data_IF_110205058890
#
_entry.id   IF_110205058890
#
_cell.length_a   1.000
_cell.length_b   1.000
_cell.length_c   1.000
_cell.angle_alpha   90.00
_cell.angle_beta   90.00
_cell.angle_gamma   90.00
#
_symmetry.space_group_name_H-M   'P 1'
#
loop_
_entity.id
_entity.type
_entity.pdbx_description
1 polymer ?
#
# COMPACT_ATOMS: atom_id res chain seq x y z
N UNK A 1 -11.38 2.22 -8.11
CA UNK A 1 -10.55 1.90 -7.34
C UNK A 1 -8.96 2.60 -7.26
N UNK A 2 -8.12 2.99 -6.95
CA UNK A 2 -6.70 3.79 -7.02
C UNK A 2 -5.78 2.71 -6.99
N UNK A 3 -4.69 2.31 -8.06
CA UNK A 3 -3.79 2.13 -7.80
C UNK A 3 -2.22 3.12 -8.60
N UNK A 4 -0.92 2.73 -7.48
CA UNK A 4 -0.03 3.84 -8.10
C UNK A 4 1.17 3.81 -8.61
N UNK A 5 1.76 3.91 -9.09
CA UNK A 5 3.35 3.77 -9.91
C UNK A 5 4.30 3.38 -9.17
N UNK A 6 4.95 2.50 -9.42
CA UNK A 6 6.54 2.20 -8.92
C UNK A 6 7.24 3.10 -9.12
N UNK A 7 8.16 3.48 -8.21
CA UNK A 7 9.67 3.78 -8.01
C UNK A 7 10.75 3.67 -9.27
N UNK A 8 11.73 4.38 -9.99
CA UNK A 8 12.57 3.32 -10.56
C UNK A 8 14.13 3.63 -9.82
N UNK A 9 15.08 3.20 -10.39
CA UNK A 9 16.19 3.36 -10.03
C UNK A 9 17.73 3.38 -11.03
N UNK A 10 18.84 3.94 -10.67
CA UNK A 10 19.91 3.75 -11.58
C UNK A 10 20.43 2.06 -11.53
N UNK A 11 21.29 1.76 -12.21
CA UNK A 11 22.33 0.65 -12.06
C UNK A 11 23.35 0.90 -10.98
N UNK A 12 23.41 0.18 -10.22
CA UNK A 12 24.64 0.07 -9.05
C UNK A 12 25.93 -1.04 -8.71
N UNK A 13 26.97 -1.00 -9.33
CA UNK A 13 27.61 -1.75 -9.56
C UNK A 13 27.90 -2.41 -8.17
N UNK A 14 26.76 -2.94 -7.02
CA UNK A 14 26.99 -3.25 -5.87
C UNK A 14 28.27 -4.43 -5.28
N UNK A 15 28.10 -5.31 -6.39
CA UNK A 15 28.75 -6.97 -6.55
C UNK A 15 30.37 -5.99 -6.05
N UNK A 16 30.66 -5.61 -7.31
CA UNK A 16 31.83 -4.79 -7.96
C UNK A 16 32.80 -4.25 -6.25
N UNK A 17 31.58 -2.98 -5.70
CA UNK A 17 32.02 -2.51 -5.35
C UNK A 17 31.97 -3.15 -3.36
N UNK A 18 30.97 -3.81 -3.09
CA UNK A 18 31.39 -4.55 -1.99
C UNK A 18 31.87 -6.06 -1.79
N UNK A 19 32.69 -6.37 -3.23
CA UNK A 19 33.75 -7.86 -3.26
C UNK A 19 34.93 -7.97 -2.25
N UNK A 20 35.83 -6.57 -2.12
CA UNK A 20 36.71 -6.33 -1.35
C UNK A 20 36.13 -6.43 0.42
N UNK A 21 35.01 -5.67 0.37
CA UNK A 21 34.84 -5.76 1.77
C UNK A 21 34.56 -7.23 2.38
N UNK A 22 33.93 -8.19 2.18
CA UNK A 22 33.66 -9.70 1.95
C UNK A 22 34.66 -10.05 3.53
N UNK A 23 34.30 -10.33 4.26
CA UNK A 23 34.79 -11.12 5.42
C UNK A 23 34.55 -12.69 5.39
N UNK A 24 35.51 -13.29 4.51
CA UNK A 24 35.28 -14.63 4.23
C UNK A 24 35.59 -15.78 5.45
N UNK A 25 36.40 -15.25 6.52
CA UNK A 25 35.71 -16.28 7.85
C UNK A 25 34.61 -16.17 8.68
N UNK A 26 34.05 -14.86 8.35
CA UNK A 26 32.47 -14.93 8.88
C UNK A 26 31.69 -15.03 7.82
N UNK A 27 31.55 -15.10 6.79
CA UNK A 27 30.65 -15.30 5.67
C UNK A 27 31.47 -15.47 4.46
N UNK A 28 31.55 -17.23 4.56
CA UNK A 28 32.42 -17.88 3.51
C UNK A 28 31.52 -17.77 1.92
N UNK A 29 30.22 -17.31 1.97
CA UNK A 29 29.20 -17.54 0.73
C UNK A 29 29.04 -16.28 0.51
N UNK A 30 29.80 -15.32 0.35
CA UNK A 30 29.65 -13.96 0.69
C UNK A 30 29.72 -13.03 -0.67
N UNK A 31 31.00 -13.57 -1.54
CA UNK A 31 31.00 -13.61 -3.13
C UNK A 31 30.08 -14.05 -3.86
N UNK A 32 29.64 -15.37 -3.75
CA UNK A 32 28.40 -16.40 -4.17
C UNK A 32 26.94 -14.93 -4.00
N UNK A 33 26.94 -14.88 -3.01
CA UNK A 33 25.72 -13.54 -2.14
C UNK A 33 25.66 -12.14 -2.78
N UNK A 34 27.17 -11.90 -2.95
CA UNK A 34 26.96 -10.60 -3.51
C UNK A 34 26.28 -10.47 -5.08
N UNK A 35 27.14 -11.54 -6.00
CA UNK A 35 26.40 -11.59 -7.09
C UNK A 35 24.66 -12.10 -7.46
N UNK A 36 24.42 -13.12 -6.63
CA UNK A 36 22.67 -12.97 -6.63
C UNK A 36 22.49 -11.43 -6.07
N UNK A 37 22.90 -10.86 -5.30
CA UNK A 37 22.03 -9.88 -4.84
C UNK A 37 22.49 -8.77 -5.97
N UNK A 38 23.67 -8.79 -6.90
CA UNK A 38 23.62 -7.41 -8.07
C UNK A 38 22.35 -7.90 -8.99
N UNK A 39 22.51 -9.53 -9.35
CA UNK A 39 21.69 -10.05 -10.02
C UNK A 39 20.13 -9.76 -9.84
N UNK A 40 19.62 -10.12 -8.80
CA UNK A 40 18.48 -9.55 -8.34
C UNK A 40 17.72 -8.17 -8.13
N UNK A 41 18.81 -7.13 -8.19
CA UNK A 41 18.50 -5.95 -7.96
C UNK A 41 18.35 -5.89 -9.37
N UNK A 42 19.37 -5.96 -10.73
CA UNK A 42 19.30 -5.58 -11.84
C UNK A 42 17.68 -6.32 -12.31
N UNK A 43 16.89 -7.46 -11.99
CA UNK A 43 15.86 -7.99 -12.12
C UNK A 43 14.56 -7.31 -11.65
N UNK A 44 14.61 -6.89 -10.72
CA UNK A 44 14.07 -5.91 -9.58
C UNK A 44 13.74 -4.53 -10.56
N UNK A 45 14.82 -3.78 -11.27
CA UNK A 45 14.94 -2.83 -11.77
C UNK A 45 14.21 -2.53 -13.27
N UNK A 46 14.51 -4.17 -13.65
CA UNK A 46 13.83 -4.27 -15.42
C UNK A 46 12.38 -4.55 -14.80
N UNK A 47 11.78 -4.73 -14.16
CA UNK A 47 10.49 -5.17 -13.87
C UNK A 47 9.21 -3.90 -14.07
N UNK A 48 8.30 -4.04 -14.41
CA UNK A 48 7.57 -2.97 -14.62
C UNK A 48 5.53 -3.89 -14.83
N UNK A 49 4.52 -2.89 -14.87
CA UNK A 49 3.44 -3.50 -14.36
C UNK A 49 2.95 -4.20 -15.94
N UNK A 50 3.29 -4.15 -16.59
CA UNK A 50 2.85 -4.80 -18.03
C UNK A 50 3.59 -6.37 -18.37
N UNK A 51 4.65 -6.28 -18.24
CA UNK A 51 5.25 -7.79 -18.96
C UNK A 51 5.37 -8.67 -18.53
N UNK A 52 5.17 -8.71 -16.71
CA UNK A 52 6.06 -9.46 -15.78
C UNK A 52 4.69 -10.18 -14.98
N UNK A 53 3.43 -9.60 -14.61
CA UNK A 53 2.09 -9.60 -13.98
C UNK A 53 3.12 -8.95 -12.84
N UNK A 54 1.74 -8.21 -11.97
CA UNK A 54 2.07 -7.76 -10.82
C UNK A 54 2.85 -8.52 -9.72
N UNK A 55 2.27 -9.26 -9.76
CA UNK A 55 3.01 -10.46 -8.48
C UNK A 55 3.93 -11.16 -8.75
N UNK A 56 4.85 -11.13 -9.89
CA UNK A 56 5.78 -11.61 -9.96
C UNK A 56 6.70 -10.08 -9.91
N UNK A 57 6.39 -9.04 -10.35
CA UNK A 57 7.02 -7.71 -9.39
C UNK A 57 6.70 -8.12 -8.20
N UNK A 58 5.96 -8.01 -7.14
CA UNK A 58 5.87 -8.02 -5.31
C UNK A 58 6.91 -8.92 -5.29
N UNK A 59 6.88 -10.41 -5.86
CA UNK A 59 7.85 -10.96 -5.30
C UNK A 59 9.53 -10.89 -5.87
N UNK A 60 9.76 -10.58 -6.47
CA UNK A 60 11.14 -10.41 -7.15
C UNK A 60 11.15 -9.21 -6.52
N UNK A 61 10.85 -8.20 -5.90
CA UNK A 61 11.03 -6.77 -5.24
C UNK A 61 10.95 -7.44 -3.90
N UNK A 62 10.42 -8.48 -3.09
CA UNK A 62 10.67 -8.88 -1.80
C UNK A 62 11.57 -9.62 -1.74
N UNK A 63 11.83 -10.71 -2.89
CA UNK A 63 13.35 -11.15 -2.55
C UNK A 63 14.65 -10.32 -2.77
N UNK A 64 14.90 -9.33 -3.54
CA UNK A 64 15.54 -8.67 -3.46
C UNK A 64 15.82 -7.76 -2.00
N UNK A 65 14.72 -7.33 -1.44
CA UNK A 65 14.04 -6.80 0.11
C UNK A 65 14.95 -7.87 1.19
N UNK A 66 14.86 -8.52 1.11
CA UNK A 66 15.44 -9.80 1.73
C UNK A 66 17.20 -9.97 1.82
N UNK A 67 17.23 -9.98 0.20
CA UNK A 67 18.97 -10.12 0.32
C UNK A 67 19.24 -8.24 0.73
N UNK A 68 18.93 -7.71 0.12
CA UNK A 68 19.61 -5.96 0.50
C UNK A 68 19.37 -5.95 2.23
N UNK A 69 18.55 -6.71 3.00
CA UNK A 69 18.47 -6.43 4.58
C UNK A 69 19.38 -7.55 5.01
N UNK A 70 19.90 -8.54 4.25
CA UNK A 70 21.08 -9.86 4.70
C UNK A 70 22.21 -8.68 4.55
N UNK A 71 22.75 -8.06 3.42
CA UNK A 71 23.68 -7.21 2.86
C UNK A 71 24.00 -5.85 4.08
N UNK A 72 22.50 -5.10 4.27
CA UNK A 72 22.81 -4.61 5.62
C UNK A 72 23.63 -4.67 6.66
N UNK A 73 23.20 -6.02 7.10
CA UNK A 73 23.71 -6.46 8.25
C UNK A 73 24.75 -7.08 8.06
N UNK A 74 25.58 -7.62 7.18
CA UNK A 74 27.16 -8.20 7.00
C UNK A 74 27.96 -6.89 6.64
N UNK A 75 27.27 -5.76 5.86
CA UNK A 75 28.25 -4.60 5.49
C UNK A 75 27.90 -3.21 6.59
N UNK A 76 27.51 -3.36 7.34
CA UNK A 76 27.25 -2.61 8.37
C UNK A 76 28.27 -1.80 8.93
N UNK A 77 29.12 -1.99 9.14
CA UNK A 77 30.31 -1.25 9.35
C UNK A 77 31.23 -0.59 8.26
N UNK A 78 30.95 -0.49 7.00
CA UNK A 78 31.79 -0.76 5.67
C UNK A 78 30.59 0.93 5.44
N UNK A 79 31.54 1.89 5.14
CA UNK A 79 31.52 3.37 5.33
C UNK A 79 30.50 3.29 3.33
N UNK A 80 29.36 2.66 2.93
CA UNK A 80 28.98 2.98 1.75
C UNK A 80 29.37 3.95 0.71
N UNK A 81 29.35 5.26 1.25
CA UNK A 81 29.87 6.33 0.47
C UNK A 81 31.42 6.63 0.18
N UNK A 82 31.90 6.55 1.59
CA UNK A 82 33.52 6.87 1.09
C UNK A 82 34.28 5.88 0.81
N UNK A 83 33.96 4.48 1.49
CA UNK A 83 34.81 3.20 1.16
C UNK A 83 34.49 2.67 -0.06
N UNK A 84 32.96 2.52 0.35
CA UNK A 84 32.68 1.33 -0.92
C UNK A 84 31.96 2.00 -2.08
N UNK A 85 31.63 3.54 -2.20
CA UNK A 85 31.35 4.28 -3.23
C UNK A 85 30.28 3.87 -3.46
N UNK A 86 29.37 2.97 -2.70
CA UNK A 86 27.47 1.94 -2.94
C UNK A 86 26.93 3.96 -2.90
N UNK A 87 26.02 4.21 -3.57
CA UNK A 87 25.14 5.15 -3.51
C UNK A 87 24.24 4.88 -4.40
N UNK A 88 22.72 5.04 -3.55
CA UNK A 88 21.26 4.60 -4.51
C UNK A 88 20.63 5.53 -4.40
N UNK A 89 20.17 5.85 -6.33
CA UNK A 89 19.53 6.73 -6.43
C UNK A 89 18.10 6.17 -6.46
N UNK A 90 17.21 6.80 -6.58
CA UNK A 90 15.66 6.96 -6.58
C UNK A 90 15.08 8.02 -7.41
N UNK A 91 13.89 7.37 -8.13
CA UNK A 91 13.02 8.61 -8.64
C UNK A 91 11.35 8.94 -8.11
N UNK A 92 11.16 10.56 -8.28
CA UNK A 92 9.81 10.61 -7.36
C UNK A 92 9.02 9.52 -8.14
N UNK A 93 7.72 9.17 -7.63
CA UNK A 93 6.70 8.26 -8.93
C UNK A 93 6.25 9.68 -9.89
N UNK A 94 6.00 10.78 -9.24
CA UNK A 94 5.83 11.98 -9.79
C UNK A 94 6.23 12.91 -10.89
N UNK A 95 7.63 12.30 -10.78
CA UNK A 95 8.31 13.67 -11.52
C UNK A 95 9.73 12.48 -11.53
N UNK A 96 9.95 12.33 -13.03
CA UNK A 96 11.22 11.63 -13.62
C UNK A 96 12.35 12.68 -13.34
N UNK A 97 12.60 13.81 -13.10
CA UNK A 97 13.58 14.74 -13.14
C UNK A 97 13.88 14.70 -11.26
N UNK A 98 12.99 14.72 -10.19
CA UNK A 98 13.16 14.51 -9.23
C UNK A 98 13.79 13.32 -8.50
N UNK A 99 14.92 12.72 -8.10
CA UNK A 99 15.22 12.21 -6.94
C UNK A 99 16.17 12.34 -6.17
N UNK A 100 16.95 11.38 -5.30
CA UNK A 100 17.47 10.98 -4.31
C UNK A 100 18.72 10.72 -4.20
N UNK A 101 19.45 10.49 -3.63
CA UNK A 101 21.08 9.51 -3.28
C UNK A 101 20.80 9.42 -2.29
N UNK A 102 20.94 8.24 -1.82
CA UNK A 102 21.36 7.80 -0.54
C UNK A 102 22.44 6.76 -0.58
N UNK A 103 23.43 6.81 0.15
CA UNK A 103 24.64 5.42 0.70
C UNK A 103 23.81 4.97 1.70
N UNK A 104 22.60 4.44 1.28
CA UNK A 104 22.50 3.59 2.75
C UNK A 104 21.09 2.83 2.55
N UNK A 105 21.45 1.57 3.04
CA UNK A 105 20.59 0.42 3.19
C UNK A 105 18.94 0.45 3.45
N UNK A 106 18.74 1.22 3.86
CA UNK A 106 17.81 1.46 4.85
C UNK A 106 16.72 2.26 3.37
N UNK A 107 17.44 3.11 2.84
CA UNK A 107 16.83 3.94 2.06
C UNK A 107 16.57 3.04 0.85
N UNK A 108 17.15 2.07 0.14
CA UNK A 108 17.64 1.15 -0.70
C UNK A 108 16.08 0.35 -0.09
N UNK A 109 16.22 -0.33 1.14
CA UNK A 109 14.83 -1.19 1.60
C UNK A 109 13.91 -0.15 1.54
N UNK A 110 13.64 0.83 1.65
CA UNK A 110 12.52 1.33 1.80
C UNK A 110 11.50 1.83 0.46
N UNK A 111 12.94 2.13 -0.20
CA UNK A 111 12.33 2.52 -1.95
C UNK A 111 11.57 0.95 -2.45
N UNK A 112 12.23 0.36 -2.21
CA UNK A 112 11.43 -1.13 -2.48
C UNK A 112 10.61 -1.69 -2.16
N UNK A 113 10.06 -1.41 -0.88
CA UNK A 113 8.71 -1.60 0.12
C UNK A 113 7.64 -0.97 -0.86
N UNK A 114 7.89 0.16 -1.31
CA UNK A 114 6.99 1.34 -2.04
C UNK A 114 6.65 0.71 -3.14
N UNK A 115 7.34 -0.25 -4.12
CA UNK A 115 7.28 -0.83 -5.17
C UNK A 115 6.49 -2.05 -4.69
N UNK A 116 6.75 -2.62 -3.81
CA UNK A 116 6.18 -3.64 -3.44
C UNK A 116 4.43 -3.36 -2.88
N UNK A 117 4.13 -2.31 -2.12
CA UNK A 117 2.77 -1.51 -1.87
C UNK A 117 2.37 -1.04 -3.17
N UNK A 118 2.99 -0.84 -4.15
CA UNK A 118 2.46 -0.58 -5.84
C UNK A 118 1.81 -1.50 -6.36
N UNK A 119 2.64 -3.23 -6.18
CA UNK A 119 2.06 -3.71 -6.96
C UNK A 119 0.94 -4.51 -6.15
N UNK A 120 1.38 -4.32 -4.69
CA UNK A 120 -0.24 -4.54 -4.18
C UNK A 120 -1.24 -4.00 -4.29
N UNK A 121 -1.34 -2.36 -4.62
CA UNK A 121 -2.54 -1.85 -5.04
C UNK A 121 -2.96 -2.20 -6.66
N UNK A 122 -2.31 -2.57 -7.09
CA UNK A 122 -2.29 -2.72 -8.50
C UNK A 122 -2.96 -4.32 -8.91
N UNK A 123 -2.45 -5.26 -8.09
CA UNK A 123 -3.02 -6.41 -7.92
C UNK A 123 -4.66 -6.39 -7.02
N UNK A 124 -4.84 -5.66 -6.20
CA UNK A 124 -6.36 -5.10 -5.99
C UNK A 124 -7.21 -4.57 -6.60
N UNK A 125 -6.31 -3.57 -7.66
CA UNK A 125 -7.32 -3.05 -8.46
C UNK A 125 -7.54 -3.86 -10.12
N UNK A 126 -7.11 -4.77 -9.91
CA UNK A 126 -7.33 -6.30 -10.60
C UNK A 126 -8.14 -7.25 -10.87
N UNK A 127 -8.65 -7.08 -9.54
CA UNK A 127 -9.65 -8.15 -9.15
C UNK A 127 -11.10 -8.31 -9.87
N UNK A 128 -11.77 -8.98 -10.54
CA UNK A 128 -12.91 -8.45 -10.71
C UNK A 128 -14.26 -8.38 -9.66
N UNK A 129 -14.59 -6.98 -9.57
CA UNK A 129 -15.70 -6.74 -8.64
C UNK A 129 -16.88 -5.74 -9.21
N UNK A 130 -17.50 -5.67 -8.01
CA UNK A 130 -19.08 -5.28 -8.29
C UNK A 130 -20.37 -6.08 -8.32
N UNK A 131 -21.36 -6.41 -8.79
CA UNK A 131 -22.79 -7.16 -8.99
C UNK A 131 -22.45 -8.46 -9.89
N UNK A 132 -21.56 -8.63 -10.54
CA UNK A 132 -21.18 -9.94 -11.31
C UNK A 132 -19.43 -10.44 -10.69
N UNK A 133 -19.00 -9.75 -9.40
CA UNK A 133 -17.42 -10.22 -9.52
C UNK A 133 -17.88 -10.99 -7.90
N UNK A 134 -17.18 -12.46 -8.03
CA UNK A 134 -16.67 -13.12 -6.97
C UNK A 134 -16.67 -12.72 -5.70
N UNK A 135 -17.57 -13.05 -4.41
CA UNK A 135 -17.00 -12.64 -3.51
C UNK A 135 -15.33 -12.94 -2.79
N UNK A 136 -14.92 -14.02 -3.51
CA UNK A 136 -13.41 -14.63 -3.38
C UNK A 136 -12.66 -13.59 -3.89
N UNK A 137 -12.75 -13.28 -5.20
CA UNK A 137 -12.20 -11.79 -5.88
C UNK A 137 -12.20 -10.36 -4.87
N UNK A 138 -13.40 -10.20 -4.04
CA UNK A 138 -13.87 -9.16 -3.27
C UNK A 138 -12.74 -8.94 -2.19
N UNK A 139 -12.67 -10.56 -1.40
CA UNK A 139 -12.09 -10.55 -0.20
C UNK A 139 -10.56 -10.54 -0.55
N UNK A 140 -10.16 -10.89 -1.96
CA UNK A 140 -8.98 -11.29 -1.88
C UNK A 140 -8.11 -9.63 -2.37
N UNK A 141 -8.99 -8.79 -2.89
CA UNK A 141 -8.86 -7.42 -3.15
C UNK A 141 -8.38 -6.39 -1.77
N UNK A 142 -9.72 -7.34 -0.83
CA UNK A 142 -9.04 -6.44 0.25
C UNK A 142 -8.02 -6.69 0.99
N UNK A 143 -7.65 -7.83 1.12
CA UNK A 143 -6.30 -8.25 1.49
C UNK A 143 -4.95 -7.69 1.02
N UNK A 144 -5.32 -7.40 -0.84
CA UNK A 144 -4.30 -6.97 -1.23
C UNK A 144 -3.73 -4.94 -0.55
N UNK A 145 -5.39 -4.61 -0.22
CA UNK A 145 -5.30 -3.54 0.04
C UNK A 145 -4.73 -3.22 1.63
N UNK A 146 -5.12 -4.13 2.88
CA UNK A 146 -4.91 -4.46 3.68
C UNK A 146 -2.67 -4.71 3.81
N UNK A 147 -2.74 -5.22 3.17
CA UNK A 147 -1.46 -5.41 2.55
C UNK A 147 -0.44 -4.33 2.44
N UNK A 148 -1.27 -3.62 1.36
CA UNK A 148 -0.19 -2.52 0.59
C UNK A 148 -0.53 -1.19 1.60
N UNK A 149 -1.22 -1.54 2.77
CA UNK A 149 -1.27 -0.44 3.91
C UNK A 149 -0.47 -1.05 4.80
N UNK A 150 -0.09 -2.01 5.31
CA UNK A 150 0.88 -2.87 6.17
C UNK A 150 2.44 -2.33 5.55
N UNK A 151 2.42 -2.11 4.15
CA UNK A 151 3.55 -2.17 3.77
C UNK A 151 4.22 -0.93 3.68
N UNK A 152 3.73 0.01 3.93
CA UNK A 152 3.49 1.70 3.50
C UNK A 152 4.09 1.77 5.55
N UNK A 153 3.12 1.60 6.01
CA UNK A 153 3.40 1.61 7.57
C UNK A 153 5.18 0.90 7.98
N UNK A 154 5.21 -0.41 7.34
CA UNK A 154 6.23 -0.17 7.86
C UNK A 154 7.85 0.36 7.07
N UNK A 155 7.89 0.85 5.83
CA UNK A 155 8.06 1.45 5.16
C UNK A 155 8.82 3.42 6.08
N UNK A 156 7.36 3.48 6.80
CA UNK A 156 7.43 4.86 7.49
C UNK A 156 8.10 4.59 8.43
N UNK A 157 8.34 3.35 9.16
CA UNK A 157 8.90 3.14 10.64
C UNK A 157 10.72 2.63 9.86
N UNK A 158 10.94 2.32 8.70
CA UNK A 158 12.44 2.43 8.36
C UNK A 158 12.44 4.01 8.10
N UNK A 159 11.90 4.61 7.48
CA UNK A 159 12.48 5.73 7.24
C UNK A 159 12.61 6.63 8.36
N UNK A 160 11.57 6.22 9.29
CA UNK A 160 11.64 7.39 10.72
C UNK A 160 13.42 6.82 11.50
N UNK A 161 13.29 5.81 11.49
CA UNK A 161 14.97 5.10 12.42
C UNK A 161 16.27 5.29 11.30
N UNK A 162 15.75 5.94 10.19
CA UNK A 162 17.10 6.18 9.26
C UNK A 162 17.59 7.32 9.80
N UNK A 163 16.52 8.65 9.64
CA UNK A 163 16.53 10.27 9.76
C UNK A 163 17.50 10.56 8.77
N UNK A 164 16.68 10.10 7.55
CA UNK A 164 17.44 11.29 6.35
C UNK A 164 16.81 12.40 6.17
N UNK A 165 18.13 12.88 5.67
CA UNK A 165 17.81 14.57 5.48
C UNK A 165 17.17 14.98 4.51
N UNK A 166 17.20 14.49 3.19
CA UNK A 166 16.26 14.19 2.19
C UNK A 166 15.14 13.58 1.34
N UNK A 167 14.27 13.71 1.22
CA UNK A 167 13.49 13.09 0.80
C UNK A 167 12.47 13.19 -0.61
N UNK A 168 12.63 12.50 -1.55
CA UNK A 168 11.35 12.84 -3.09
C UNK A 168 9.85 13.08 -1.74
N UNK A 169 9.37 14.26 -2.56
CA UNK A 169 7.55 13.95 -2.36
C UNK A 169 7.05 13.05 -1.92
N UNK A 170 6.93 11.42 -2.22
CA UNK A 170 6.50 10.68 -2.42
C UNK A 170 6.87 9.65 -1.58
N UNK A 171 8.17 10.36 -0.51
CA UNK A 171 8.79 9.16 0.61
C UNK A 171 8.65 9.79 1.58
N UNK A 172 7.91 11.46 1.75
CA UNK A 172 7.24 12.10 3.04
C UNK A 172 6.48 11.61 4.18
N UNK A 173 6.62 11.40 5.23
CA UNK A 173 6.07 10.89 6.06
C UNK A 173 4.51 11.21 6.21
N UNK A 174 4.23 12.19 6.17
CA UNK A 174 2.09 12.91 5.67
C UNK A 174 2.28 12.58 4.73
N UNK A 175 2.96 11.90 3.20
CA UNK A 175 2.60 11.60 2.32
C UNK A 175 2.72 9.89 2.25
N UNK A 176 3.17 8.93 3.11
CA UNK A 176 2.84 7.71 3.04
C UNK A 176 1.52 7.82 4.03
N UNK A 177 1.52 7.93 4.94
CA UNK A 177 0.62 8.24 5.90
C UNK A 177 -1.04 8.56 5.30
N UNK A 178 -1.34 9.33 4.31
CA UNK A 178 -1.88 9.40 3.47
C UNK A 178 -2.59 8.48 2.77
N UNK A 179 -1.33 7.79 2.15
CA UNK A 179 -1.04 6.57 0.90
C UNK A 179 -1.69 5.39 1.89
N UNK A 180 -0.97 5.26 2.73
CA UNK A 180 -1.47 3.90 3.88
C UNK A 180 -3.07 4.13 4.35
N UNK A 181 -3.37 5.03 4.64
CA UNK A 181 -4.80 5.97 4.66
C UNK A 181 -5.48 5.34 3.60
N UNK A 182 -5.61 5.78 2.39
CA UNK A 182 -6.10 5.37 1.10
C UNK A 182 -6.35 3.83 0.65
N UNK A 183 -5.03 3.61 1.37
CA UNK A 183 -5.03 1.39 1.10
C UNK A 183 -6.25 1.10 2.35
N UNK A 184 -6.33 1.70 3.21
CA UNK A 184 -7.40 0.85 4.25
C UNK A 184 -8.48 1.79 3.84
N UNK A 185 -8.64 2.58 3.26
CA UNK A 185 -10.24 2.89 2.99
C UNK A 185 -10.70 1.84 1.78
N UNK A 186 -9.81 2.11 0.62
CA UNK A 186 -10.10 0.80 -0.68
C UNK A 186 -10.68 -0.54 -0.06
N UNK A 187 -9.83 -1.17 1.28
CA UNK A 187 -10.24 -2.07 1.72
C UNK A 187 -11.32 -2.53 2.41
N UNK A 188 -12.02 -1.39 3.02
CA UNK A 188 -13.08 -1.06 3.70
C UNK A 188 -14.18 -1.08 2.69
N UNK A 189 -13.62 -0.03 1.59
CA UNK A 189 -15.27 -0.42 0.23
C UNK A 189 -15.17 -1.64 0.23
N UNK A 190 -14.23 -2.45 -0.46
CA UNK A 190 -14.19 -3.92 -0.28
C UNK A 190 -15.20 -4.47 0.32
N UNK A 191 -15.11 -4.51 1.57
CA UNK A 191 -15.77 -5.04 2.75
C UNK A 191 -17.30 -4.70 2.58
N UNK A 192 -17.48 -3.36 2.48
CA UNK A 192 -18.68 -3.28 2.36
C UNK A 192 -19.19 -3.49 1.16
N UNK A 193 -18.82 -3.35 -0.11
CA UNK A 193 -19.33 -4.23 -0.95
C UNK A 193 -20.12 -5.79 -0.77
N UNK A 194 -19.11 -6.74 -0.36
CA UNK A 194 -19.38 -8.05 0.35
C UNK A 194 -20.80 -8.15 1.16
N UNK A 195 -20.67 -7.29 2.12
CA UNK A 195 -21.76 -7.03 3.02
C UNK A 195 -22.99 -6.54 2.52
N UNK A 196 -23.08 -6.09 1.54
CA UNK A 196 -23.73 -5.29 0.70
C UNK A 196 -24.61 -6.34 -0.21
N UNK A 197 -23.41 -7.46 -1.09
CA UNK A 197 -24.30 -8.80 -1.76
C UNK A 197 -24.53 -9.34 -0.92
N UNK A 198 -23.92 -10.21 0.78
CA UNK A 198 -24.50 -10.66 1.71
C UNK A 198 -26.33 -10.62 1.80
N UNK A 199 -26.31 -8.97 2.61
CA UNK A 199 -27.49 -8.71 2.63
C UNK A 199 -28.50 -8.42 1.76
N UNK A 200 -28.52 -8.20 0.13
CA UNK A 200 -29.25 -8.68 -0.88
C UNK A 200 -29.65 -9.82 -0.92
N UNK A 201 -28.90 -10.73 -0.77
CA UNK A 201 -29.13 -12.03 -1.18
C UNK A 201 -30.38 -12.50 0.63
N UNK A 202 -30.13 -12.24 1.38
CA UNK A 202 -30.62 -12.50 2.40
C UNK A 202 -32.37 -11.68 1.91
N UNK A 203 -32.44 -10.65 2.00
CA UNK A 203 -33.54 -10.13 1.82
C UNK A 203 -34.36 -10.64 0.55
N UNK A 204 -34.09 -11.08 -0.67
CA UNK A 204 -34.13 -11.70 -1.79
C UNK A 204 -34.83 -12.86 -1.42
N UNK A 205 -34.38 -13.77 -0.54
CA UNK A 205 -34.72 -14.91 -0.04
C UNK A 205 -35.88 -15.12 0.78
N UNK A 206 -35.89 -13.96 1.53
CA UNK A 206 -36.73 -13.83 2.65
C UNK A 206 -38.20 -13.63 2.05
N UNK A 207 -37.81 -12.27 0.79
CA UNK A 207 -39.28 -11.82 -0.16
C UNK A 207 -39.45 -13.07 -1.30
N UNK A 208 -38.71 -14.19 -1.68
CA UNK A 208 -38.78 -15.10 -2.37
C UNK A 208 -40.26 -15.60 -2.07
N UNK A 209 -41.65 -15.60 -3.19
CA UNK A 209 -42.39 -16.12 -2.99
C UNK A 209 -42.45 -17.44 -2.64
N UNK A 210 -42.74 -18.27 -1.66
CA UNK A 210 -42.88 -19.47 -1.33
C UNK A 210 -44.46 -19.74 -0.98
N UNK A 211 -45.00 -20.67 -1.18
CA UNK A 211 -46.31 -21.36 -1.21
C UNK A 211 -46.15 -21.52 0.44
N UNK A 212 -47.32 -20.63 1.25
CA UNK A 212 -47.21 -20.19 2.43
C UNK A 212 -46.19 -19.22 3.37
N UNK A 213 -45.91 -18.54 2.44
CA UNK A 213 -45.18 -17.51 3.29
C UNK A 213 -45.75 -16.13 3.40
N UNK A 214 -46.65 -16.02 4.24
CA UNK A 214 -47.43 -15.10 4.69
C UNK A 214 -46.94 -14.76 6.45
N UNK A 215 -46.62 -15.46 7.07
CA UNK A 215 -45.56 -16.03 8.41
C UNK A 215 -44.10 -16.21 8.60
N UNK A 216 -43.27 -16.12 7.02
CA UNK A 216 -42.12 -16.41 7.28
C UNK A 216 -41.06 -14.89 7.21
N UNK A 217 -41.67 -13.87 6.70
CA UNK A 217 -41.47 -12.46 6.51
C UNK A 217 -41.38 -11.94 7.63
N UNK A 218 -42.24 -11.85 8.51
CA UNK A 218 -41.94 -11.30 10.24
C UNK A 218 -41.22 -12.30 11.38
N UNK A 219 -41.24 -12.79 10.78
CA UNK A 219 -40.06 -13.75 11.72
C UNK A 219 -38.76 -13.83 11.54
N UNK A 220 -38.38 -13.20 10.18
CA UNK A 220 -36.90 -12.81 10.03
C UNK A 220 -36.58 -11.74 10.53
N UNK A 221 -37.28 -10.85 11.82
CA UNK A 221 -36.75 -9.68 12.16
C UNK A 221 -36.02 -10.22 13.58
N UNK A 222 -35.10 -9.52 13.63
CA UNK A 222 -33.87 -9.53 14.78
C UNK A 222 -33.02 -10.52 14.98
N UNK A 223 -33.40 -11.85 15.18
CA UNK A 223 -32.10 -13.30 15.81
C UNK A 223 -31.62 -13.71 15.20
N UNK A 224 -32.14 -13.87 13.64
CA UNK A 224 -31.10 -14.39 12.56
C UNK A 224 -30.06 -13.88 11.75
N UNK A 225 -30.46 -12.19 11.98
CA UNK A 225 -29.05 -11.20 11.37
C UNK A 225 -27.99 -11.17 12.53
N UNK A 226 -28.21 -10.98 14.02
CA UNK A 226 -27.67 -11.16 15.07
C UNK A 226 -26.79 -12.66 15.33
N UNK A 227 -27.16 -13.84 14.85
CA UNK A 227 -26.63 -15.01 15.18
C UNK A 227 -25.67 -14.98 13.83
N UNK A 228 -26.11 -14.58 12.53
CA UNK A 228 -25.02 -14.61 11.83
C UNK A 228 -23.73 -13.15 11.63
N UNK A 229 -23.99 -12.30 12.41
CA UNK A 229 -22.66 -11.32 12.51
C UNK A 229 -22.71 -10.70 13.95
N UNK A 230 -21.29 -11.15 13.62
CA UNK A 230 -20.53 -11.34 15.11
C UNK A 230 -20.69 -9.81 15.70
N UNK A 231 -20.87 -9.72 17.18
CA UNK A 231 -20.69 -8.59 18.07
C UNK A 231 -19.81 -7.42 17.47
N UNK A 232 -18.48 -8.28 17.09
CA UNK A 232 -17.60 -7.26 16.75
C UNK A 232 -17.93 -6.56 15.15
N UNK A 233 -18.36 -7.02 14.28
CA UNK A 233 -19.24 -6.78 12.82
C UNK A 233 -19.77 -5.97 13.09
N UNK A 234 -20.86 -5.72 14.21
CA UNK A 234 -21.85 -4.67 14.26
C UNK A 234 -21.15 -3.16 14.24
N UNK A 235 -19.98 -3.68 15.24
CA UNK A 235 -19.18 -2.34 15.75
C UNK A 235 -18.43 -1.80 15.21
N UNK A 236 -17.77 -2.45 14.04
CA UNK A 236 -17.35 -2.27 12.63
C UNK A 236 -17.83 -1.70 12.10
N UNK A 237 -19.60 -2.02 11.39
CA UNK A 237 -20.35 -1.24 10.93
C UNK A 237 -20.65 0.12 11.02
N UNK A 238 -20.47 0.00 12.38
CA UNK A 238 -21.27 1.53 13.57
C UNK A 238 -20.56 2.35 13.25
N UNK A 239 -19.15 2.31 13.72
CA UNK A 239 -18.10 3.09 13.45
C UNK A 239 -17.71 3.50 12.00
N UNK A 240 -17.54 2.57 11.12
CA UNK A 240 -17.24 3.15 9.76
C UNK A 240 -18.45 4.04 9.27
N UNK A 241 -19.79 4.05 9.83
CA UNK A 241 -20.79 4.62 9.07
C UNK A 241 -19.98 6.17 10.26
N UNK A 242 -20.26 6.45 11.31
CA UNK A 242 -19.87 7.33 12.01
C UNK A 242 -18.37 8.06 11.53
N UNK A 243 -17.57 7.03 11.28
CA UNK A 243 -16.14 7.91 10.80
C UNK A 243 -16.96 8.35 9.30
N UNK A 244 -17.74 8.32 8.16
CA UNK A 244 -17.67 8.43 6.92
C UNK A 244 -18.90 9.91 7.10
N UNK A 245 -19.71 9.27 8.26
CA UNK A 245 -20.52 10.85 8.45
C UNK A 245 -19.93 11.80 8.64
N UNK A 246 -19.00 11.51 9.73
CA UNK A 246 -17.84 12.97 9.83
C UNK A 246 -17.29 13.81 9.15
N UNK A 247 -16.61 12.73 8.20
CA UNK A 247 -15.75 12.76 7.24
C UNK A 247 -16.67 13.82 5.92
N UNK A 248 -17.50 13.82 5.34
CA UNK A 248 -18.69 13.83 4.77
C UNK A 248 -18.99 15.28 5.66
N UNK A 249 -19.29 15.64 6.71
CA UNK A 249 -19.53 16.61 7.59
C UNK A 249 -18.02 17.58 7.45
N UNK A 250 -17.37 17.24 7.57
CA UNK A 250 -15.83 18.17 7.70
C UNK A 250 -15.67 18.51 6.09
N UNK A 251 -15.88 17.79 4.97
CA UNK A 251 -15.70 18.34 3.97
C UNK A 251 -16.53 19.20 3.16
N UNK A 252 -18.09 18.91 3.76
CA UNK A 252 -19.06 20.39 3.72
C UNK A 252 -18.68 21.53 4.33
N UNK A 253 -18.31 21.47 5.34
CA UNK A 253 -17.97 22.65 6.51
C UNK A 253 -17.07 23.36 5.96
N UNK A 254 -15.95 22.42 5.09
CA UNK A 254 -14.58 23.37 4.62
C UNK A 254 -15.05 23.71 3.19
N UNK A 255 -16.36 23.42 1.93
CA UNK A 255 -16.26 24.16 1.20
C UNK A 255 -17.65 25.00 1.47
N UNK A 256 -18.02 25.14 2.66
CA UNK A 256 -18.81 26.14 3.30
C UNK A 256 -17.89 27.51 3.57
N UNK A 257 -16.81 27.02 4.50
CA UNK A 257 -16.13 27.86 4.53
C UNK A 257 -14.93 28.94 3.59
N UNK A 258 -14.43 27.87 2.47
CA UNK A 258 -14.31 28.87 1.41
C UNK A 258 -14.86 29.18 0.53
N UNK A 259 -16.58 28.90 0.60
CA UNK A 259 -17.50 29.16 -0.05
C UNK A 259 -17.77 31.14 0.52
N UNK A 260 -17.40 31.32 2.13
CA UNK A 260 -17.55 32.10 2.91
C UNK A 260 -16.80 33.22 2.63
N UNK A 261 -15.56 32.69 2.86
CA UNK A 261 -14.32 33.47 2.20
C UNK A 261 -14.19 34.15 1.22
N UNK A 262 -14.49 33.27 0.00
CA UNK A 262 -14.98 34.28 -1.31
C UNK A 262 -16.21 35.42 -1.70
N UNK A 263 -16.80 34.88 -0.93
CA UNK A 263 -18.34 36.00 -0.22
C UNK A 263 -17.75 37.42 0.00
N UNK A 264 -17.27 37.33 1.40
CA UNK A 264 -16.33 38.55 1.56
C UNK A 264 -14.80 38.94 1.17
N UNK A 265 -14.45 38.31 0.07
CA UNK A 265 -13.41 38.82 -0.87
C UNK A 265 -14.25 39.31 -1.62
N UNK A 266 -15.24 38.72 -2.08
CA UNK A 266 -16.06 39.84 -3.39
C UNK A 266 -16.63 40.52 -2.99
N UNK A 267 -16.89 41.37 -1.78
CA UNK A 267 -17.73 42.51 -1.25
C UNK A 267 -17.05 43.41 -0.96
N UNK A 268 -15.89 42.75 -0.34
CA UNK A 268 -14.61 43.93 -0.18
C UNK A 268 -13.92 44.88 -1.45
N UNK A 269 -14.13 43.77 -2.91
CA UNK A 269 -13.69 44.22 -4.49
C UNK A 269 -14.82 45.00 -4.79
N UNK A 270 -16.11 45.41 -4.33
CA UNK A 270 -17.00 46.26 -4.64
C UNK A 270 -17.22 47.12 -4.28
N UNK A 271 -16.73 47.88 -3.07
CA UNK A 271 -16.83 49.20 -2.25
C UNK A 271 -15.25 49.35 -2.70
#
# INVERSE_FOLDING_TARGET
MLAFNVKTTEPVPVEERLRRHVDTSRFPSGHAFLKDLQGWREKMRSQRFGTNGAEAVRDGQLRYYALATHAEHHFRTVDLKNEAKVVFRWYDTFSTRRFVDQPDWAFERASVLFNVAGALSYLATSQERGERGDPEQIKLACRYFQEASGVINELRKIASNASWLSFTPDMTDDFLEALSCIMLAQAQDCFYEIWRSLLTLILTRALAPAPGAKDAGLKLKAPLLQEAISSEWLAVVDWNRALFDGVQNYYAQRALFDGVQNYYAATARRT
#
